data_IF_815489740854
#
_entry.id   IF_815489740854
#
_cell.length_a   1.000
_cell.length_b   1.000
_cell.length_c   1.000
_cell.angle_alpha   90.00
_cell.angle_beta   90.00
_cell.angle_gamma   90.00
#
_symmetry.space_group_name_H-M   'P 1'
#
loop_
_entity.id
_entity.type
_entity.pdbx_description
1 polymer ?
#
# COMPACT_ATOMS: atom_id res chain seq x y z
N UNK A 1 -1.70 20.57 18.52
CA UNK A 1 -0.73 20.29 19.29
C UNK A 1 0.15 19.28 18.35
N UNK A 2 1.70 19.41 17.95
CA UNK A 2 2.55 18.65 17.22
C UNK A 2 3.00 17.62 18.19
N UNK A 3 2.05 16.18 17.42
CA UNK A 3 2.37 14.81 17.70
C UNK A 3 4.59 14.99 17.73
N UNK A 4 5.46 14.96 18.83
CA UNK A 4 6.85 14.53 19.07
C UNK A 4 6.95 12.92 18.32
N UNK A 5 7.56 13.04 17.24
CA UNK A 5 7.88 11.51 16.82
C UNK A 5 8.81 11.07 17.81
N UNK A 6 8.80 10.02 17.83
CA UNK A 6 9.34 9.34 19.29
C UNK A 6 10.69 9.11 18.61
N UNK A 7 11.76 9.57 19.34
CA UNK A 7 13.17 9.40 18.84
C UNK A 7 13.48 8.54 18.01
N UNK A 8 12.74 7.19 18.13
CA UNK A 8 12.63 5.66 17.67
C UNK A 8 12.42 5.50 15.86
N UNK A 9 12.02 6.38 15.99
CA UNK A 9 11.01 6.84 14.26
C UNK A 9 11.51 7.48 13.33
N UNK A 10 12.50 7.75 13.71
CA UNK A 10 13.17 8.41 12.57
C UNK A 10 13.21 7.77 11.26
N UNK A 11 12.61 8.34 9.68
CA UNK A 11 12.64 8.00 8.71
C UNK A 11 14.33 7.47 8.21
N UNK A 12 14.93 6.20 8.22
CA UNK A 12 16.58 6.48 7.65
C UNK A 12 16.13 5.75 5.80
N UNK A 13 16.76 7.56 5.13
CA UNK A 13 16.61 7.64 3.80
C UNK A 13 17.13 6.25 3.25
N UNK A 14 17.29 6.10 2.04
CA UNK A 14 17.82 4.84 1.08
C UNK A 14 18.96 5.21 1.12
N UNK A 15 20.20 4.65 1.29
CA UNK A 15 21.43 4.80 1.03
C UNK A 15 21.64 4.64 -1.01
N UNK A 16 22.37 4.79 -1.56
CA UNK A 16 22.75 4.72 -2.49
C UNK A 16 23.78 3.16 -2.97
N UNK A 17 23.87 3.01 -1.77
CA UNK A 17 24.44 1.05 -2.13
C UNK A 17 23.45 0.30 -1.84
N UNK A 18 22.47 0.86 -0.66
CA UNK A 18 20.71 -0.13 -0.64
C UNK A 18 19.98 -0.35 -1.96
N UNK A 19 20.14 1.17 -2.66
CA UNK A 19 19.10 1.14 -3.99
C UNK A 19 19.51 0.32 -5.19
N UNK A 20 21.01 0.18 -5.17
CA UNK A 20 22.00 -0.29 -6.47
C UNK A 20 21.53 -1.83 -5.90
N UNK A 21 21.86 -2.59 -4.43
CA UNK A 21 21.52 -3.60 -4.45
C UNK A 21 20.10 -4.13 -4.39
N UNK A 22 19.13 -3.30 -4.20
CA UNK A 22 17.82 -3.82 -4.15
C UNK A 22 17.78 -4.05 -5.79
N UNK A 23 17.82 -2.50 -6.26
CA UNK A 23 17.62 -2.88 -7.92
C UNK A 23 18.49 -4.06 -8.44
N UNK A 24 19.66 -4.54 -8.13
CA UNK A 24 20.28 -5.76 -8.70
C UNK A 24 19.41 -7.35 -8.48
N UNK A 25 18.71 -7.21 -6.93
CA UNK A 25 18.07 -8.40 -6.69
C UNK A 25 16.70 -8.39 -7.19
N UNK A 26 15.85 -6.76 -8.19
CA UNK A 26 14.71 -7.10 -8.55
C UNK A 26 15.13 -7.16 -10.09
N UNK A 27 16.04 -7.07 -10.66
CA UNK A 27 16.84 -6.68 -11.75
C UNK A 27 16.75 -7.86 -12.86
N UNK A 28 16.96 -8.33 -14.02
CA UNK A 28 17.99 -9.26 -14.28
C UNK A 28 19.11 -8.96 -14.83
N UNK A 29 20.12 -9.71 -15.46
CA UNK A 29 21.93 -9.08 -15.91
C UNK A 29 21.66 -8.23 -17.42
N UNK A 30 20.63 -8.41 -17.24
CA UNK A 30 20.04 -7.64 -18.88
C UNK A 30 19.24 -5.87 -18.23
N UNK A 31 19.13 -5.80 -17.40
CA UNK A 31 18.25 -4.62 -16.36
C UNK A 31 16.59 -5.02 -16.24
N UNK A 32 16.28 -6.13 -17.07
CA UNK A 32 14.81 -6.00 -17.04
C UNK A 32 14.18 -7.02 -15.67
N UNK A 33 13.11 -6.09 -15.49
CA UNK A 33 12.00 -6.46 -14.19
C UNK A 33 10.66 -6.18 -14.36
N UNK A 34 9.86 -7.29 -13.58
CA UNK A 34 8.66 -6.58 -13.44
C UNK A 34 8.08 -6.22 -12.06
N UNK A 35 7.40 -5.22 -11.63
CA UNK A 35 6.74 -4.67 -10.25
C UNK A 35 5.50 -4.45 -10.64
N UNK A 36 4.33 -4.99 -10.25
CA UNK A 36 3.13 -4.74 -10.27
C UNK A 36 2.51 -4.48 -8.26
N UNK A 37 1.80 -3.63 -8.14
CA UNK A 37 1.21 -3.11 -7.26
C UNK A 37 -0.36 -3.36 -7.92
N UNK A 38 -1.02 -4.88 -7.42
CA UNK A 38 -2.39 -4.66 -6.87
C UNK A 38 -3.14 -4.13 -5.75
N UNK A 39 -3.59 -3.04 -5.46
CA UNK A 39 -3.75 -2.21 -4.58
C UNK A 39 -5.42 -2.38 -4.75
N UNK A 40 -5.83 -2.55 -3.03
CA UNK A 40 -7.17 -2.45 -2.86
C UNK A 40 -7.25 -1.59 -1.43
N UNK A 41 -7.78 -0.17 -1.75
CA UNK A 41 -7.58 0.66 -0.80
C UNK A 41 -8.89 0.76 -0.25
N UNK A 42 -8.90 1.15 1.27
CA UNK A 42 -10.79 1.78 2.22
C UNK A 42 -9.82 2.49 2.34
N UNK A 43 -11.00 3.61 2.08
CA UNK A 43 -10.37 4.93 2.83
C UNK A 43 -11.45 5.29 3.45
N UNK A 44 -11.80 6.53 4.65
CA UNK A 44 -13.19 7.23 5.45
C UNK A 44 -12.53 8.44 5.45
N UNK A 45 -14.08 8.74 5.88
CA UNK A 45 -14.20 10.39 6.71
C UNK A 45 -12.87 9.97 7.93
N UNK A 46 -12.40 11.53 8.26
CA UNK A 46 -12.11 11.30 9.83
C UNK A 46 -13.30 10.99 10.87
N UNK A 47 -14.23 12.12 10.64
CA UNK A 47 -15.83 12.13 11.57
C UNK A 47 -16.06 11.12 11.75
N UNK A 48 -15.74 9.36 10.77
CA UNK A 48 -17.02 8.63 11.08
C UNK A 48 -15.85 7.10 11.46
N UNK A 49 -14.62 7.84 12.26
CA UNK A 49 -13.82 6.91 12.68
C UNK A 49 -14.42 6.55 14.08
N UNK A 50 -14.66 5.18 14.07
CA UNK A 50 -15.04 4.86 15.20
C UNK A 50 -13.85 4.66 16.60
N UNK A 51 -14.23 4.61 17.94
CA UNK A 51 -13.28 5.45 18.98
C UNK A 51 -12.62 4.42 19.38
N UNK A 52 -12.29 3.27 19.38
CA UNK A 52 -11.68 2.58 19.03
C UNK A 52 -10.19 1.92 17.92
N UNK A 53 -10.94 2.40 16.81
CA UNK A 53 -10.19 2.34 15.46
C UNK A 53 -8.87 3.39 15.42
N UNK A 54 -7.23 2.18 15.75
CA UNK A 54 -6.22 2.69 15.71
C UNK A 54 -6.12 3.84 14.35
N UNK A 55 -6.30 3.57 12.98
CA UNK A 55 -5.71 3.74 12.20
C UNK A 55 -6.79 4.48 10.92
N UNK A 56 -6.60 5.39 9.84
CA UNK A 56 -7.47 6.37 9.47
C UNK A 56 -7.58 5.31 7.91
N UNK A 57 -6.77 4.72 7.51
CA UNK A 57 -6.49 3.84 6.25
C UNK A 57 -6.56 2.36 6.24
N UNK A 58 -6.95 1.27 5.65
CA UNK A 58 -6.29 0.59 5.35
C UNK A 58 -6.33 -0.30 3.54
N UNK A 59 -5.03 -1.39 3.52
CA UNK A 59 -5.02 -1.71 2.38
C UNK A 59 -4.73 -3.07 2.34
N UNK A 60 -5.26 -3.73 1.67
CA UNK A 60 -4.62 -5.08 0.77
C UNK A 60 -3.82 -4.74 -0.56
N UNK A 61 -2.42 -5.34 -0.19
CA UNK A 61 -1.45 -5.21 -1.79
C UNK A 61 -1.41 -6.98 -2.27
N UNK A 62 -1.71 -6.90 -3.16
CA UNK A 62 -0.72 -7.99 -4.07
C UNK A 62 0.30 -7.72 -4.98
N UNK A 63 1.18 -7.80 -4.34
CA UNK A 63 2.47 -7.34 -5.29
C UNK A 63 3.14 -8.75 -5.60
N UNK A 64 3.74 -8.04 -7.13
CA UNK A 64 4.21 -9.37 -8.58
C UNK A 64 5.21 -8.88 -8.65
N UNK A 65 6.42 -9.17 -8.63
CA UNK A 65 7.80 -8.90 -8.57
C UNK A 65 8.87 -9.94 -9.32
N UNK A 66 9.50 -9.69 -9.88
CA UNK A 66 10.81 -10.59 -10.30
C UNK A 66 12.14 -10.10 -9.14
N UNK A 67 12.25 -11.37 -9.07
CA UNK A 67 13.97 -11.43 -8.64
C UNK A 67 14.57 -12.32 -8.80
N UNK A 68 15.89 -12.06 -8.78
CA UNK A 68 17.22 -12.33 -9.48
C UNK A 68 18.15 -12.95 -8.15
N UNK A 69 18.33 -13.89 -7.75
CA UNK A 69 19.12 -13.95 -6.23
C UNK A 69 20.58 -13.90 -6.99
N UNK A 70 20.97 -13.32 -6.21
CA UNK A 70 22.98 -13.57 -5.94
C UNK A 70 23.12 -13.89 -5.35
N UNK A 71 24.29 -14.89 -5.22
CA UNK A 71 24.81 -16.07 -4.97
C UNK A 71 25.24 -15.92 -3.16
N UNK A 72 25.78 -14.52 -2.71
CA UNK A 72 26.23 -14.15 -1.68
C UNK A 72 25.81 -13.12 -0.59
N UNK A 73 24.57 -12.73 -1.46
CA UNK A 73 23.28 -12.08 -1.19
C UNK A 73 22.22 -12.54 0.11
N UNK A 74 21.85 -12.55 0.82
CA UNK A 74 20.72 -13.51 2.01
C UNK A 74 20.14 -12.41 2.71
N UNK A 75 20.58 -10.74 2.16
CA UNK A 75 19.26 -10.17 2.89
C UNK A 75 19.98 -8.98 2.38
N UNK A 76 18.63 -7.85 2.57
CA UNK A 76 18.60 -6.54 2.18
C UNK A 76 17.69 -6.13 0.56
N UNK A 77 16.43 -7.12 0.43
CA UNK A 77 15.51 -6.78 -0.40
C UNK A 77 14.45 -6.40 0.64
N UNK A 78 14.09 -5.38 0.72
CA UNK A 78 13.17 -5.08 1.60
C UNK A 78 11.79 -3.60 0.92
N UNK A 79 10.71 -3.89 1.44
CA UNK A 79 9.72 -3.19 1.21
C UNK A 79 9.49 -1.73 2.39
N UNK A 80 9.35 -0.37 1.86
CA UNK A 80 9.29 0.61 2.90
C UNK A 80 7.79 1.04 2.68
N UNK A 81 7.50 1.44 4.31
CA UNK A 81 6.19 1.56 4.70
C UNK A 81 5.61 2.19 6.35
N UNK A 82 5.00 3.01 6.34
CA UNK A 82 4.82 3.48 7.68
C UNK A 82 3.47 3.64 8.05
N UNK A 83 3.39 2.34 8.95
CA UNK A 83 1.78 2.57 9.62
C UNK A 83 2.00 0.75 10.08
N UNK A 84 1.09 0.05 10.28
CA UNK A 84 0.95 -1.53 10.85
C UNK A 84 0.89 -3.07 9.61
N UNK A 85 1.74 -3.33 9.99
CA UNK A 85 1.50 -4.71 8.82
C UNK A 85 0.41 -5.86 9.72
N UNK A 86 -0.23 -6.02 9.37
CA UNK A 86 -1.23 -7.23 10.17
C UNK A 86 -0.93 -8.58 9.24
N UNK A 87 -0.55 -8.57 8.02
CA UNK A 87 -0.10 -10.11 7.63
C UNK A 87 1.04 -10.04 6.71
N UNK A 88 1.83 -11.31 6.16
CA UNK A 88 2.30 -11.22 4.93
C UNK A 88 2.42 -12.75 4.35
N UNK A 89 2.43 -12.80 3.63
CA UNK A 89 2.21 -14.03 2.58
C UNK A 89 3.66 -13.99 1.60
N UNK A 90 4.35 -14.53 1.50
CA UNK A 90 5.19 -15.01 -0.04
C UNK A 90 5.19 -15.98 -0.41
N UNK A 91 4.59 -16.00 -1.77
CA UNK A 91 4.43 -17.59 -3.07
C UNK A 91 3.40 -18.27 -2.07
N UNK A 92 2.50 -17.80 -1.40
CA UNK A 92 1.08 -18.54 -0.45
C UNK A 92 1.23 -18.99 0.75
N UNK A 93 3.24 -19.15 1.04
CA UNK A 93 3.06 -19.17 2.55
C UNK A 93 3.21 -18.05 3.58
N UNK A 94 2.41 -18.38 4.67
CA UNK A 94 2.40 -17.07 5.05
C UNK A 94 3.33 -16.89 6.18
N UNK A 95 3.75 -15.69 6.54
CA UNK A 95 5.16 -15.16 7.24
C UNK A 95 4.84 -14.90 8.79
N UNK A 96 4.88 -15.65 9.47
CA UNK A 96 4.16 -14.87 10.95
C UNK A 96 5.52 -14.43 11.78
N UNK A 97 6.61 -14.47 11.45
CA UNK A 97 7.47 -13.58 12.10
C UNK A 97 8.55 -13.11 11.29
N UNK A 98 7.61 -11.93 10.67
CA UNK A 98 8.69 -11.21 9.93
C UNK A 98 9.17 -9.77 10.38
N UNK A 99 10.57 -9.61 10.03
CA UNK A 99 10.92 -8.28 10.48
C UNK A 99 10.51 -7.24 9.80
N UNK A 100 10.01 -6.30 10.42
CA UNK A 100 9.55 -4.59 10.07
C UNK A 100 10.00 -3.84 11.02
N UNK A 101 10.81 -3.20 10.98
CA UNK A 101 11.66 -2.04 11.66
C UNK A 101 12.36 -1.09 10.70
N UNK A 102 12.02 0.71 11.64
CA UNK A 102 12.26 1.61 11.18
C UNK A 102 11.66 1.87 9.26
N UNK A 103 10.66 1.57 9.19
CA UNK A 103 9.49 1.77 8.62
C UNK A 103 10.28 0.55 7.06
N UNK A 104 11.03 -0.28 7.70
CA UNK A 104 11.35 -1.18 6.32
C UNK A 104 10.77 -2.82 6.85
N UNK A 105 10.44 -3.67 5.95
CA UNK A 105 9.77 -4.75 5.82
C UNK A 105 10.58 -5.71 4.74
N UNK A 106 11.45 -6.59 5.50
CA UNK A 106 12.12 -7.36 5.38
C UNK A 106 11.65 -8.62 4.59
N UNK A 107 11.64 -9.19 3.26
CA UNK A 107 11.69 -10.09 2.35
C UNK A 107 12.81 -11.15 2.61
N UNK A 108 11.92 -12.26 3.53
CA UNK A 108 12.60 -13.29 3.39
C UNK A 108 13.06 -14.01 2.23
N UNK A 109 14.58 -13.56 1.75
CA UNK A 109 14.47 -14.22 0.47
C UNK A 109 15.12 -16.01 0.36
N UNK A 110 14.70 -16.40 1.31
CA UNK A 110 14.60 -18.02 1.53
C UNK A 110 13.28 -18.54 0.90
N UNK A 111 11.87 -17.95 0.91
CA UNK A 111 10.55 -17.83 -0.03
C UNK A 111 10.31 -17.03 -0.88
N UNK A 112 11.50 -16.66 -1.98
CA UNK A 112 11.62 -16.28 -2.69
C UNK A 112 11.95 -17.37 -3.99
N UNK A 113 11.56 -17.01 -4.90
CA UNK A 113 12.35 -18.37 -6.33
C UNK A 113 12.44 -17.35 -7.31
N UNK A 114 13.71 -17.23 -8.16
CA UNK A 114 13.69 -16.87 -9.18
C UNK A 114 12.71 -16.59 -10.16
N UNK A 115 13.16 -15.23 -10.68
CA UNK A 115 11.77 -14.73 -11.49
C UNK A 115 10.36 -14.32 -10.73
N UNK A 116 9.36 -14.41 -11.09
CA UNK A 116 7.98 -13.92 -10.50
C UNK A 116 8.04 -14.98 -9.64
N UNK A 117 7.55 -13.45 -8.08
CA UNK A 117 7.10 -13.98 -6.91
C UNK A 117 5.53 -13.12 -6.66
N UNK A 118 5.05 -14.01 -5.82
CA UNK A 118 3.67 -13.17 -5.31
C UNK A 118 4.01 -12.59 -3.80
N UNK A 119 3.61 -11.73 -3.52
CA UNK A 119 3.53 -11.24 -2.15
C UNK A 119 2.33 -10.38 -1.78
N UNK A 120 2.01 -10.67 -0.51
CA UNK A 120 0.55 -10.49 0.05
C UNK A 120 0.37 -9.65 1.28
N UNK A 121 0.27 -8.69 1.55
CA UNK A 121 0.41 -7.62 2.34
C UNK A 121 -1.11 -7.24 2.82
N UNK A 122 -1.12 -7.25 4.09
CA UNK A 122 -2.62 -6.25 5.10
C UNK A 122 -2.11 -5.62 6.15
N UNK A 123 -2.24 -4.20 5.16
CA UNK A 123 -1.58 -2.92 6.22
C UNK A 123 -2.53 -1.80 6.78
N UNK A 124 -2.28 -1.19 7.58
CA UNK A 124 -3.05 0.00 7.67
C UNK A 124 -1.87 1.29 8.10
N UNK A 125 -2.76 2.24 8.13
CA UNK A 125 -1.61 3.42 7.84
C UNK A 125 -2.78 4.64 8.74
N UNK A 126 -2.00 6.22 8.91
CA UNK A 126 -2.72 6.91 8.84
C UNK A 126 -2.73 8.19 7.98
N UNK A 127 -3.78 9.20 8.26
CA UNK A 127 -3.49 10.18 6.80
C UNK A 127 -2.40 11.39 7.60
N UNK A 128 -1.51 11.91 6.70
CA UNK A 128 -0.85 12.46 6.73
C UNK A 128 -1.66 13.88 6.77
N UNK A 129 -0.94 15.42 7.47
CA UNK A 129 -1.29 16.68 7.06
C UNK A 129 -0.26 17.25 7.09
N UNK A 130 0.61 16.93 6.51
CA UNK A 130 2.01 17.67 6.25
C UNK A 130 2.39 18.05 4.73
N UNK A 131 1.38 17.50 4.06
CA UNK A 131 1.23 17.97 2.95
C UNK A 131 2.11 16.71 1.92
N UNK A 132 2.71 15.49 2.41
CA UNK A 132 3.20 14.24 1.91
C UNK A 132 2.48 13.04 2.16
N UNK A 133 2.64 12.35 1.39
CA UNK A 133 1.61 10.88 1.61
C UNK A 133 0.40 10.95 1.28
N UNK A 134 -0.60 10.16 1.88
CA UNK A 134 -1.45 10.84 1.64
C UNK A 134 -2.30 11.34 2.90
N UNK A 135 -2.03 12.89 2.05
CA UNK A 135 -2.38 14.40 2.94
C UNK A 135 -3.97 14.56 3.11
N UNK A 136 -4.81 14.18 4.26
CA UNK A 136 -5.89 15.14 4.74
C UNK A 136 -5.99 16.52 5.17
N UNK A 137 -6.97 17.00 4.24
CA UNK A 137 -7.24 18.34 5.25
C UNK A 137 -9.16 18.48 5.12
N UNK A 138 -8.82 19.88 5.80
CA UNK A 138 -10.64 20.15 5.61
C UNK A 138 -10.21 21.66 4.52
N UNK A 139 -10.75 21.59 3.91
CA UNK A 139 -10.77 23.17 3.60
C UNK A 139 -11.75 24.03 3.91
N UNK A 140 -11.12 25.45 4.13
CA UNK A 140 -11.87 26.49 5.29
C UNK A 140 -13.13 26.91 4.76
N UNK A 141 -12.91 26.80 3.43
CA UNK A 141 -14.14 27.43 2.67
C UNK A 141 -15.34 26.87 2.23
N UNK A 142 -15.27 25.61 2.14
CA UNK A 142 -16.44 24.64 2.09
C UNK A 142 -17.04 23.58 3.29
N UNK A 143 -15.81 23.93 3.83
CA UNK A 143 -16.10 23.07 5.11
C UNK A 143 -15.68 21.63 4.93
N UNK A 144 -15.24 20.96 3.30
CA UNK A 144 -14.97 19.32 2.91
C UNK A 144 -13.91 19.25 3.32
N UNK A 145 -13.69 17.79 3.77
CA UNK A 145 -12.29 16.96 3.78
C UNK A 145 -12.61 16.56 2.36
N UNK A 146 -11.00 16.43 2.17
CA UNK A 146 -10.38 16.09 0.97
C UNK A 146 -9.07 15.42 1.32
N UNK A 147 -8.96 14.56 0.47
CA UNK A 147 -7.56 13.47 0.44
C UNK A 147 -6.72 13.73 -0.83
N UNK A 148 -5.67 14.06 -0.95
CA UNK A 148 -4.71 14.00 -1.82
C UNK A 148 -3.78 13.13 -1.65
N UNK A 149 -2.96 12.61 -3.10
CA UNK A 149 -1.34 12.25 -2.66
C UNK A 149 -0.38 12.73 -2.97
N UNK A 150 0.81 13.35 -2.23
CA UNK A 150 1.88 13.35 -2.86
C UNK A 150 2.89 13.02 -2.50
N UNK A 151 3.66 11.82 -3.07
CA UNK A 151 4.89 11.05 -3.17
C UNK A 151 6.06 11.22 -3.15
N UNK A 152 6.32 12.02 -4.42
CA UNK A 152 7.82 12.51 -4.46
C UNK A 152 8.30 13.69 -3.29
N UNK A 153 9.60 13.31 -2.90
CA UNK A 153 10.47 12.16 -3.82
C UNK A 153 10.71 11.14 -3.02
N UNK A 154 10.20 10.82 -1.26
CA UNK A 154 10.33 9.93 -1.38
C UNK A 154 8.93 9.79 -0.10
N UNK A 155 7.75 9.77 -0.45
CA UNK A 155 6.69 9.50 0.17
C UNK A 155 5.75 8.38 0.26
N UNK A 156 5.68 7.82 -1.05
CA UNK A 156 4.85 6.46 -1.83
C UNK A 156 4.80 5.67 -0.34
N UNK A 157 6.01 5.40 0.07
CA UNK A 157 5.88 3.98 1.74
C UNK A 157 4.65 4.87 2.59
N UNK A 158 4.03 6.23 2.50
CA UNK A 158 3.12 6.73 3.65
C UNK A 158 1.59 6.05 3.09
N UNK A 159 1.41 5.36 1.97
CA UNK A 159 0.25 4.88 1.53
C UNK A 159 0.34 3.17 1.35
N UNK A 160 1.56 3.21 0.91
CA UNK A 160 1.05 0.90 0.47
C UNK A 160 2.90 0.92 1.07
N UNK A 161 2.98 -0.36 1.67
CA UNK A 161 4.24 -0.87 1.43
C UNK A 161 4.49 -0.88 -0.10
N UNK A 162 6.06 -0.50 -0.49
CA UNK A 162 6.79 -0.58 -1.96
C UNK A 162 8.09 -0.62 -1.58
N UNK A 163 8.64 -0.55 -2.69
CA UNK A 163 9.97 -0.20 -3.28
C UNK A 163 10.01 1.47 -3.63
N UNK A 164 10.26 2.32 -2.28
CA UNK A 164 10.30 3.87 -2.62
C UNK A 164 11.39 4.07 -3.03
N UNK A 165 11.69 3.88 -4.49
CA UNK A 165 12.67 4.09 -5.02
C UNK A 165 12.76 4.19 -6.80
N UNK A 166 12.52 5.75 -6.89
CA UNK A 166 11.72 6.20 -8.44
C UNK A 166 12.79 4.91 -9.97
N UNK A 167 13.47 4.42 -9.71
CA UNK A 167 14.16 3.91 -10.43
C UNK A 167 13.74 2.66 -10.88
N UNK A 168 12.86 1.79 -9.57
CA UNK A 168 11.95 0.62 -9.81
C UNK A 168 10.33 1.30 -10.25
N UNK A 169 10.30 1.15 -11.35
CA UNK A 169 8.70 1.69 -11.61
C UNK A 169 8.11 0.52 -12.06
N UNK A 170 6.62 0.62 -11.77
CA UNK A 170 6.15 -0.49 -11.41
C UNK A 170 4.47 -0.45 -12.49
N UNK A 171 3.81 -1.30 -12.38
CA UNK A 171 2.16 -0.94 -12.01
C UNK A 171 1.29 -0.61 -11.71
N UNK A 172 0.81 0.38 -11.36
CA UNK A 172 -0.69 0.46 -10.45
C UNK A 172 -1.64 -0.12 -10.76
N UNK A 173 -2.61 -1.07 -10.11
CA UNK A 173 -3.99 -1.83 -10.49
C UNK A 173 -4.66 -1.06 -9.02
N UNK A 174 -5.37 -0.11 -9.31
CA UNK A 174 -5.78 0.53 -8.36
C UNK A 174 -7.81 0.19 -8.00
N UNK A 175 -7.66 -0.17 -7.28
CA UNK A 175 -9.21 -0.21 -6.22
C UNK A 175 -9.33 0.59 -5.01
N UNK A 176 -10.39 1.21 -5.28
CA UNK A 176 -10.62 2.48 -4.02
C UNK A 176 -12.14 1.84 -3.52
N UNK A 177 -12.32 1.64 -2.36
CA UNK A 177 -13.63 1.91 -1.34
C UNK A 177 -13.47 2.86 -0.62
N UNK A 178 -14.58 3.98 -0.70
CA UNK A 178 -14.49 5.29 -0.53
C UNK A 178 -16.21 5.62 0.16
N UNK A 179 -16.15 6.52 1.04
CA UNK A 179 -17.49 7.42 0.92
C UNK A 179 -18.10 7.55 0.00
N UNK A 180 -19.67 7.47 -0.47
CA UNK A 180 -20.33 7.88 -1.53
C UNK A 180 -20.41 8.89 -2.26
N UNK A 181 -20.16 10.05 -1.16
CA UNK A 181 -19.55 11.18 -1.38
C UNK A 181 -18.63 11.47 -1.94
N UNK A 182 -17.22 11.41 -1.76
CA UNK A 182 -16.19 11.17 -2.16
C UNK A 182 -16.08 11.22 -3.83
N UNK A 183 -15.51 11.84 -4.65
CA UNK A 183 -15.03 11.94 -6.10
C UNK A 183 -13.54 10.93 -5.62
N UNK A 184 -13.44 9.90 -5.90
CA UNK A 184 -11.98 9.48 -6.38
C UNK A 184 -11.45 9.68 -7.67
N UNK A 185 -10.59 10.17 -8.07
CA UNK A 185 -9.05 10.08 -8.85
C UNK A 185 -7.55 9.47 -9.17
N UNK A 186 -7.37 9.35 -10.17
CA UNK A 186 -5.96 8.17 -10.21
C UNK A 186 -5.21 8.91 -11.35
N UNK A 187 -4.31 8.10 -11.63
CA UNK A 187 -3.29 8.20 -12.50
C UNK A 187 -3.80 7.77 -13.98
N UNK A 188 -4.56 6.78 -14.20
CA UNK A 188 -5.39 5.60 -14.76
C UNK A 188 -7.12 6.56 -15.07
N UNK A 189 -7.42 5.87 -16.25
CA UNK A 189 -9.07 6.14 -16.62
C UNK A 189 -9.49 5.51 -15.34
N UNK A 190 -10.76 5.66 -15.12
CA UNK A 190 -11.81 4.96 -14.14
C UNK A 190 -12.43 3.90 -15.23
N UNK A 191 -12.23 2.56 -14.73
CA UNK A 191 -13.31 1.29 -15.37
C UNK A 191 -14.32 1.37 -15.28
N UNK A 192 -14.58 1.49 -13.56
CA UNK A 192 -15.97 1.38 -13.12
C UNK A 192 -16.13 2.05 -11.84
N UNK A 193 -17.55 2.55 -11.45
CA UNK A 193 -18.05 2.75 -10.08
C UNK A 193 -19.44 1.58 -10.24
N UNK A 194 -19.67 1.82 -8.84
CA UNK A 194 -20.51 0.84 -8.65
C UNK A 194 -20.58 0.91 -6.91
N UNK A 195 -21.84 1.05 -6.35
CA UNK A 195 -22.44 1.31 -4.64
C UNK A 195 -21.93 -0.44 -4.44
N UNK A 196 -21.10 -0.17 -3.22
CA UNK A 196 -21.12 -1.00 -2.11
C UNK A 196 -22.20 -1.37 -1.81
N UNK A 197 -23.12 -3.23 -1.85
CA UNK A 197 -23.86 -3.01 -1.37
C UNK A 197 -24.01 -4.26 -0.99
N UNK A 198 -22.87 -5.14 -0.95
CA UNK A 198 -22.48 -6.78 -0.47
C UNK A 198 -21.14 -7.35 -0.48
N UNK A 199 -20.67 -8.26 0.47
CA UNK A 199 -19.03 -8.87 0.43
C UNK A 199 -18.88 -9.27 -0.67
N UNK A 200 -20.49 -10.26 -1.97
CA UNK A 200 -20.01 -10.31 -2.87
C UNK A 200 -18.86 -9.70 -4.16
N UNK A 201 -19.48 -8.20 -3.68
CA UNK A 201 -18.82 -7.16 -4.66
C UNK A 201 -16.84 -7.41 -4.40
N UNK A 202 -17.04 -7.76 -2.91
CA UNK A 202 -15.39 -8.09 -3.11
C UNK A 202 -14.76 -9.54 -2.77
N UNK A 203 -15.03 -10.10 -3.30
CA UNK A 203 -15.13 -11.66 -3.43
C UNK A 203 -14.58 -11.98 -5.00
N UNK A 204 -14.23 -11.12 -5.56
CA UNK A 204 -14.25 -10.88 -6.85
C UNK A 204 -12.30 -10.70 -7.33
N UNK A 205 -11.97 -9.76 -6.15
CA UNK A 205 -10.34 -9.10 -5.68
C UNK A 205 -9.45 -10.30 -5.16
N UNK A 206 -10.05 -11.54 -4.83
CA UNK A 206 -9.00 -12.61 -4.33
C UNK A 206 -9.06 -12.29 -2.81
N UNK A 207 -9.51 -11.23 -2.52
CA UNK A 207 -9.18 -10.93 -1.39
C UNK A 207 -9.49 -12.10 0.11
N UNK A 208 -8.67 -12.48 0.91
CA UNK A 208 -9.21 -13.77 2.08
C UNK A 208 -10.63 -13.14 3.02
N UNK A 209 -11.31 -14.54 3.01
CA UNK A 209 -12.31 -14.20 3.44
C UNK A 209 -12.42 -13.50 4.86
N UNK A 210 -11.40 -13.34 5.56
CA UNK A 210 -11.57 -13.16 6.90
C UNK A 210 -11.16 -11.57 6.73
N UNK A 211 -10.50 -11.29 5.55
CA UNK A 211 -10.51 -9.87 5.73
C UNK A 211 -11.49 -9.02 5.20
N UNK A 212 -12.57 -9.80 4.46
CA UNK A 212 -13.46 -8.91 3.89
C UNK A 212 -14.28 -9.12 5.09
N UNK A 213 -14.45 -9.66 5.75
CA UNK A 213 -15.06 -10.14 7.21
C UNK A 213 -14.75 -8.77 7.91
N UNK A 214 -13.56 -8.58 8.49
CA UNK A 214 -12.75 -7.64 9.23
C UNK A 214 -13.11 -6.13 8.55
N UNK A 215 -13.01 -5.57 7.35
CA UNK A 215 -13.30 -4.35 6.66
C UNK A 215 -14.58 -4.07 7.07
N UNK A 216 -15.78 -5.22 6.62
CA UNK A 216 -16.85 -4.90 6.50
C UNK A 216 -17.65 -4.87 8.29
N UNK A 217 -17.31 -5.60 8.93
CA UNK A 217 -17.13 -5.19 10.41
C UNK A 217 -16.81 -3.83 11.37
N UNK A 218 -15.56 -3.78 10.95
CA UNK A 218 -14.74 -2.61 11.38
C UNK A 218 -15.14 -1.44 11.14
N UNK A 219 -15.69 -1.04 9.55
CA UNK A 219 -16.07 0.32 9.37
C UNK A 219 -17.73 0.26 9.16
N UNK A 220 -17.89 -0.73 9.77
CA UNK A 220 -19.88 -0.59 9.13
C UNK A 220 -20.38 -0.10 8.15
N UNK A 221 -19.28 -0.38 7.19
CA UNK A 221 -19.74 -0.17 5.59
C UNK A 221 -20.81 -0.39 5.12
N UNK A 222 -21.49 -1.67 6.07
CA UNK A 222 -22.99 -2.00 5.68
C UNK A 222 -23.92 -0.93 5.45
N UNK A 223 -23.64 -0.21 6.66
CA UNK A 223 -24.96 0.87 6.91
C UNK A 223 -24.55 2.08 6.93
N UNK A 224 -22.80 2.15 5.84
CA UNK A 224 -22.88 3.56 5.44
C UNK A 224 -22.89 3.14 3.98
N UNK A 225 -22.80 4.21 3.21
CA UNK A 225 -22.91 4.48 1.65
C UNK A 225 -21.34 5.07 1.07
N UNK A 226 -21.04 3.20 0.71
CA UNK A 226 -20.02 3.84 -0.08
C UNK A 226 -19.47 3.29 -1.87
N UNK A 227 -18.83 3.55 -2.22
CA UNK A 227 -18.59 3.25 -3.43
C UNK A 227 -16.94 2.68 -3.99
N UNK A 228 -17.19 1.69 -5.06
CA UNK A 228 -15.54 0.95 -5.20
C UNK A 228 -15.89 1.72 -6.89
N UNK A 229 -14.50 2.14 -6.59
CA UNK A 229 -13.70 2.34 -7.98
C UNK A 229 -12.30 1.80 -7.98
N UNK A 230 -12.71 1.38 -8.85
CA UNK A 230 -11.63 0.66 -10.26
C UNK A 230 -11.50 1.24 -11.64
N UNK A 231 -9.94 1.03 -11.49
CA UNK A 231 -9.29 2.10 -12.30
C UNK A 231 -8.24 1.18 -13.26
N UNK A 232 -8.29 1.79 -14.52
CA UNK A 232 -7.62 0.59 -15.98
C UNK A 232 -6.03 0.32 -14.87
N UNK A 233 -5.42 -0.30 -15.33
CA UNK A 233 -4.18 -0.30 -14.95
C UNK A 233 -3.42 1.23 -15.31
N UNK A 234 -2.33 1.49 -14.54
CA UNK A 234 -1.34 2.46 -15.51
C UNK A 234 -0.39 1.73 -16.31
N UNK A 235 0.53 2.96 -16.79
CA UNK A 235 1.85 2.53 -17.48
C UNK A 235 2.91 2.52 -16.14
N UNK A 236 4.04 2.15 -16.55
CA UNK A 236 4.90 1.75 -15.47
C UNK A 236 5.18 3.05 -14.73
N UNK A 237 5.10 3.61 -13.50
CA UNK A 237 5.30 4.61 -13.47
C UNK A 237 6.32 4.62 -12.22
N UNK A 238 6.75 5.63 -11.59
CA UNK A 238 7.64 5.64 -10.36
C UNK A 238 6.85 5.93 -9.40
N UNK A 239 7.49 5.33 -8.16
CA UNK A 239 6.56 5.69 -6.99
C UNK A 239 7.19 6.85 -6.34
#
# INVERSE_FOLDING_TARGET
MSSKEKEGDKKVPLTQKEAELRKSLVADNSGNYSVTYDLFLVIRKLADKIKDEKHDFEGFLDLTMSYYPKNEIKEGLFLNFVGEIHSLEINGKKVDNFKYEKYRLDLDLSLLKEGENKIKILYSGDYNHNGVGLHHCIDPSDKKEYLYTQMEPYDCHRLLPCFDQPDIKAILKLKVLSPKEWRVLSNAYEKSISEFTSNENLSQFNLEKNYINHLVNIHDIKSKNYNLYIFEDTPRIST
#
